data_IF_147325813885
#
_entry.id   IF_147325813885
#
_cell.length_a   1.000
_cell.length_b   1.000
_cell.length_c   1.000
_cell.angle_alpha   90.00
_cell.angle_beta   90.00
_cell.angle_gamma   90.00
#
_symmetry.space_group_name_H-M   'P 1'
#
loop_
_entity.id
_entity.type
_entity.pdbx_description
1 polymer ?
#
# COMPACT_ATOMS: atom_id res chain seq x y z
N UNK A 1 -3.19 -9.21 40.70
CA UNK A 1 -3.51 -8.01 39.20
C UNK A 1 -4.44 -9.44 38.31
N UNK A 2 -5.10 -8.92 37.51
CA UNK A 2 -5.39 -10.31 36.72
C UNK A 2 -4.57 -10.55 36.05
N UNK A 3 -4.45 -11.41 34.77
CA UNK A 3 -3.98 -11.60 33.73
C UNK A 3 -4.12 -10.27 32.54
N UNK A 4 -5.05 -10.53 32.29
CA UNK A 4 -5.89 -9.09 31.54
C UNK A 4 -4.99 -7.42 31.85
N UNK A 5 -4.72 -7.34 33.10
CA UNK A 5 -4.10 -6.23 33.81
C UNK A 5 -3.04 -6.49 33.69
N UNK A 6 -2.55 -7.23 33.72
CA UNK A 6 -0.72 -7.28 33.14
C UNK A 6 -0.40 -7.15 31.23
N UNK A 7 -1.19 -7.91 30.63
CA UNK A 7 -1.50 -7.44 29.38
C UNK A 7 -1.67 -6.06 28.74
N UNK A 8 -2.53 -5.82 29.00
CA UNK A 8 -2.91 -4.30 29.22
C UNK A 8 -1.69 -2.99 29.48
N UNK A 9 -1.44 -3.49 30.69
CA UNK A 9 0.43 -2.47 31.46
C UNK A 9 1.22 -3.04 30.69
N UNK A 10 0.93 -4.49 29.99
CA UNK A 10 2.58 -4.24 29.00
C UNK A 10 2.67 -3.65 27.74
N UNK A 11 1.08 -4.16 27.01
CA UNK A 11 1.26 -3.01 25.65
C UNK A 11 0.78 -1.36 25.99
N UNK A 12 0.58 -0.91 27.32
CA UNK A 12 0.86 0.60 27.52
C UNK A 12 2.20 0.97 27.70
N UNK A 13 3.15 0.00 28.47
CA UNK A 13 4.63 0.09 28.61
C UNK A 13 4.97 0.14 27.25
N UNK A 14 4.98 -1.15 26.26
CA UNK A 14 5.26 -0.94 24.50
C UNK A 14 5.26 0.38 23.86
N UNK A 15 3.86 0.73 24.38
CA UNK A 15 3.27 1.99 23.53
C UNK A 15 4.35 3.36 24.34
N UNK A 16 4.10 3.09 26.01
CA UNK A 16 4.67 4.55 26.28
C UNK A 16 6.72 4.38 26.34
N UNK A 17 6.84 3.06 25.72
CA UNK A 17 8.58 3.30 25.34
C UNK A 17 8.54 3.97 24.25
N UNK A 18 7.89 3.72 23.33
CA UNK A 18 7.99 5.12 22.18
C UNK A 18 8.33 6.21 22.48
N UNK A 19 7.73 6.83 23.27
CA UNK A 19 7.74 8.16 23.92
C UNK A 19 8.99 8.62 24.67
N UNK A 20 9.38 7.64 25.58
CA UNK A 20 10.95 8.37 25.77
C UNK A 20 11.90 6.90 25.23
N UNK A 21 13.09 7.19 24.49
CA UNK A 21 13.83 6.26 24.44
C UNK A 21 15.15 6.32 25.23
N UNK A 22 15.43 5.29 25.43
CA UNK A 22 17.13 4.93 26.31
C UNK A 22 17.28 3.24 26.67
N UNK A 23 18.66 3.34 25.83
CA UNK A 23 19.86 2.07 25.68
C UNK A 23 19.49 0.54 25.66
N UNK A 24 20.17 -0.34 25.00
CA UNK A 24 20.07 -1.75 25.16
C UNK A 24 21.68 -2.42 26.17
N UNK A 25 20.67 -3.76 26.41
CA UNK A 25 22.41 -4.61 26.52
C UNK A 25 21.60 -6.05 25.58
N UNK A 26 23.12 -6.70 25.14
CA UNK A 26 23.12 -7.66 24.43
C UNK A 26 23.64 -8.99 24.57
N UNK A 27 23.25 -9.89 23.99
CA UNK A 27 23.99 -11.71 23.45
C UNK A 27 23.13 -12.20 24.15
N UNK A 28 23.23 -13.77 22.75
CA UNK A 28 24.28 -14.47 22.23
C UNK A 28 23.73 -15.55 21.57
N UNK A 29 23.84 -15.89 20.31
CA UNK A 29 23.71 -17.18 19.22
C UNK A 29 24.19 -18.33 19.26
N UNK A 30 23.81 -19.34 18.89
CA UNK A 30 24.55 -20.64 18.67
C UNK A 30 24.28 -21.36 17.62
N UNK A 31 25.02 -22.24 16.53
CA UNK A 31 24.47 -22.51 15.15
C UNK A 31 24.35 -24.27 15.20
N UNK A 32 23.56 -24.59 14.09
CA UNK A 32 23.01 -26.37 13.93
C UNK A 32 22.95 -26.04 12.37
N UNK A 33 23.75 -27.24 11.78
CA UNK A 33 24.29 -27.64 10.38
C UNK A 33 22.99 -28.65 10.30
N UNK A 34 22.36 -29.28 9.08
CA UNK A 34 22.33 -30.18 8.23
C UNK A 34 21.67 -29.73 6.90
N UNK A 35 21.76 -31.00 6.30
CA UNK A 35 22.08 -31.04 4.79
C UNK A 35 21.08 -32.23 4.05
N UNK A 36 20.35 -32.47 3.57
CA UNK A 36 19.58 -33.28 2.45
C UNK A 36 19.58 -33.35 1.25
N UNK A 37 20.00 -34.39 0.15
CA UNK A 37 20.13 -34.83 -0.86
C UNK A 37 18.45 -34.87 -1.21
N UNK A 38 18.26 -34.15 -2.55
CA UNK A 38 17.22 -35.05 -3.52
C UNK A 38 17.52 -34.69 -5.05
N UNK A 39 17.30 -35.60 -5.63
CA UNK A 39 17.50 -35.31 -7.47
C UNK A 39 16.38 -35.29 -8.06
N UNK A 40 16.60 -34.50 -9.31
CA UNK A 40 15.91 -34.35 -10.56
C UNK A 40 15.17 -32.84 -10.86
N UNK A 41 15.98 -31.79 -10.79
CA UNK A 41 16.17 -30.81 -11.30
C UNK A 41 17.42 -30.23 -11.61
N UNK A 42 18.11 -30.33 -12.87
CA UNK A 42 19.29 -29.70 -12.66
C UNK A 42 19.59 -27.97 -12.58
N UNK A 43 20.44 -27.41 -11.79
CA UNK A 43 20.81 -26.21 -11.43
C UNK A 43 22.05 -26.32 -11.22
N UNK A 44 22.52 -25.26 -11.70
CA UNK A 44 24.01 -25.49 -11.50
C UNK A 44 24.28 -24.12 -10.17
N UNK A 45 24.22 -24.33 -9.16
CA UNK A 45 24.58 -23.39 -7.98
C UNK A 45 26.01 -22.99 -8.16
N UNK A 46 25.97 -21.83 -7.91
CA UNK A 46 27.32 -20.80 -7.92
C UNK A 46 27.38 -20.78 -6.51
N UNK A 47 28.40 -20.78 -5.39
CA UNK A 47 28.44 -20.47 -3.78
C UNK A 47 30.17 -19.42 -4.07
N UNK A 48 29.62 -18.64 -4.12
CA UNK A 48 30.70 -17.57 -3.51
C UNK A 48 30.83 -16.88 -2.30
N UNK A 49 32.21 -17.47 -1.63
CA UNK A 49 31.82 -17.18 -0.38
C UNK A 49 33.45 -15.92 -0.52
N UNK A 50 33.22 -14.90 0.30
CA UNK A 50 34.02 -13.54 0.51
C UNK A 50 34.42 -13.43 1.88
N UNK A 51 35.58 -14.05 1.99
CA UNK A 51 36.30 -14.08 3.20
C UNK A 51 36.42 -12.46 3.57
N UNK A 52 36.35 -11.51 4.68
CA UNK A 52 36.29 -10.13 5.12
C UNK A 52 35.00 -9.79 5.56
N UNK A 53 33.93 -10.11 5.67
CA UNK A 53 32.58 -9.49 5.90
C UNK A 53 32.18 -9.87 7.47
N UNK A 54 31.84 -8.85 8.32
CA UNK A 54 31.34 -9.56 9.77
C UNK A 54 30.13 -10.41 9.97
N UNK A 55 29.32 -10.20 8.30
CA UNK A 55 27.91 -10.55 8.07
C UNK A 55 28.21 -11.56 6.90
N UNK A 56 28.68 -13.05 6.72
CA UNK A 56 28.74 -13.85 5.43
C UNK A 56 27.56 -13.55 4.82
N UNK A 57 27.75 -13.18 3.97
CA UNK A 57 26.64 -12.85 2.92
C UNK A 57 26.70 -13.90 1.96
N UNK A 58 25.75 -14.88 1.67
CA UNK A 58 25.49 -16.00 1.07
C UNK A 58 25.30 -15.88 -0.46
N UNK A 59 25.38 -15.03 -1.02
CA UNK A 59 24.98 -14.86 -2.76
C UNK A 59 25.04 -15.93 -3.26
N UNK A 60 23.47 -16.25 -3.36
CA UNK A 60 22.77 -17.79 -4.38
C UNK A 60 22.49 -17.18 -5.93
N UNK A 61 23.05 -17.61 -6.73
CA UNK A 61 22.36 -17.33 -7.95
C UNK A 61 21.83 -18.69 -8.21
N UNK A 62 20.57 -18.45 -9.11
CA UNK A 62 19.79 -19.73 -9.41
C UNK A 62 19.55 -19.63 -10.70
N UNK A 63 20.21 -20.10 -12.29
CA UNK A 63 20.09 -20.14 -13.64
C UNK A 63 18.89 -20.98 -14.06
N UNK A 64 18.04 -21.43 -14.75
CA UNK A 64 17.50 -22.35 -15.44
C UNK A 64 17.78 -22.44 -17.10
N UNK A 65 18.68 -23.53 -17.48
CA UNK A 65 19.13 -23.48 -18.46
C UNK A 65 17.95 -24.40 -19.90
N UNK A 66 17.54 -23.99 -20.84
CA UNK A 66 16.97 -24.24 -21.43
C UNK A 66 17.31 -24.74 -22.77
N UNK A 67 17.70 -26.18 -23.40
CA UNK A 67 18.35 -26.15 -24.92
C UNK A 67 17.58 -26.02 -25.84
N UNK A 68 18.43 -25.26 -26.67
CA UNK A 68 18.12 -24.77 -27.97
C UNK A 68 17.86 -25.87 -29.23
N UNK A 69 16.90 -25.56 -29.65
CA UNK A 69 16.41 -26.33 -31.34
C UNK A 69 16.72 -25.35 -32.49
N UNK A 70 17.92 -25.79 -33.34
CA UNK A 70 18.38 -24.83 -34.27
C UNK A 70 17.25 -25.20 -35.41
N UNK A 71 16.68 -23.94 -36.23
CA UNK A 71 16.45 -24.31 -37.76
C UNK A 71 17.03 -23.02 -38.22
N UNK A 72 17.45 -23.28 -39.56
CA UNK A 72 17.91 -22.55 -40.51
C UNK A 72 16.62 -22.09 -41.71
N UNK A 73 16.88 -20.66 -41.76
CA UNK A 73 16.28 -20.08 -43.47
C UNK A 73 17.17 -18.89 -43.59
N UNK A 74 17.60 -19.13 -44.87
CA UNK A 74 17.98 -18.12 -46.04
C UNK A 74 17.58 -17.03 -45.99
N UNK A 75 18.11 -15.59 -46.16
CA UNK A 75 18.63 -14.04 -47.04
C UNK A 75 17.10 -13.78 -47.41
N UNK A 76 17.28 -12.63 -47.05
CA UNK A 76 17.70 -10.94 -47.93
C UNK A 76 17.02 -9.73 -47.33
N UNK A 77 18.13 -8.67 -47.32
CA UNK A 77 17.81 -7.49 -46.47
C UNK A 77 16.79 -6.53 -47.28
N UNK A 78 16.39 -5.56 -46.29
CA UNK A 78 14.97 -5.45 -46.23
C UNK A 78 13.95 -5.40 -44.88
N UNK A 79 14.07 -4.01 -44.43
CA UNK A 79 13.52 -4.28 -42.94
C UNK A 79 11.62 -4.56 -43.63
N UNK A 80 11.24 -5.94 -43.55
CA UNK A 80 10.48 -6.12 -43.65
C UNK A 80 9.69 -6.35 -42.58
N UNK A 81 8.81 -5.02 -42.46
CA UNK A 81 7.67 -4.36 -41.43
C UNK A 81 6.48 -6.08 -41.07
N UNK A 82 6.95 -6.92 -40.47
CA UNK A 82 6.23 -7.80 -40.53
C UNK A 82 5.28 -7.42 -39.82
N UNK A 83 4.20 -8.30 -39.37
CA UNK A 83 2.40 -7.70 -39.24
C UNK A 83 2.90 -6.87 -37.60
N UNK A 84 3.01 -5.78 -37.80
CA UNK A 84 2.47 -4.83 -36.31
C UNK A 84 1.54 -5.17 -35.93
N UNK A 85 0.85 -5.04 -34.36
CA UNK A 85 -0.03 -4.65 -33.93
C UNK A 85 -0.12 -3.35 -34.00
N UNK A 86 -1.25 -3.11 -34.52
CA UNK A 86 -1.78 -1.45 -34.68
C UNK A 86 -2.21 -1.26 -33.32
N UNK A 87 -2.60 -0.34 -32.36
CA UNK A 87 -3.31 0.06 -31.75
C UNK A 87 -3.39 1.64 -31.93
N UNK A 88 -4.79 2.07 -31.99
CA UNK A 88 -5.31 3.44 -32.28
C UNK A 88 -5.72 4.08 -31.10
N UNK A 89 -5.24 5.03 -30.89
CA UNK A 89 -6.15 6.00 -29.98
C UNK A 89 -6.58 7.60 -30.68
N UNK A 90 -7.84 7.11 -30.56
CA UNK A 90 -8.44 8.23 -31.24
C UNK A 90 -9.44 9.12 -30.67
N UNK A 91 -9.81 10.32 -30.69
CA UNK A 91 -10.72 11.27 -30.20
C UNK A 91 -11.55 11.63 -31.28
N UNK A 92 -12.80 11.14 -30.65
CA UNK A 92 -13.68 11.80 -32.02
C UNK A 92 -13.77 13.06 -32.23
N UNK A 93 -13.50 13.20 -33.70
CA UNK A 93 -12.95 14.00 -35.03
C UNK A 93 -11.86 14.43 -35.13
N UNK A 94 -10.88 13.72 -34.62
CA UNK A 94 -9.29 13.63 -34.59
C UNK A 94 -8.81 12.49 -35.38
N UNK A 95 -8.34 12.59 -36.80
CA UNK A 95 -7.47 11.38 -36.94
C UNK A 95 -6.09 11.62 -36.50
N UNK A 96 -5.35 10.82 -35.97
CA UNK A 96 -4.03 10.50 -35.36
C UNK A 96 -2.82 10.85 -36.65
N UNK A 97 -2.53 11.77 -36.27
CA UNK A 97 -1.52 12.42 -36.98
C UNK A 97 0.35 11.94 -36.32
N UNK A 98 0.19 11.20 -35.39
CA UNK A 98 1.56 10.59 -34.82
C UNK A 98 1.26 9.30 -34.34
N UNK A 99 2.85 8.93 -35.33
CA UNK A 99 2.96 7.27 -35.05
C UNK A 99 3.97 6.74 -34.21
N UNK A 100 3.78 5.97 -33.35
CA UNK A 100 5.10 5.28 -32.45
C UNK A 100 5.29 4.37 -32.64
N UNK A 101 6.46 4.07 -32.91
CA UNK A 101 7.08 2.11 -33.11
C UNK A 101 7.07 1.71 -31.77
N UNK A 102 7.03 0.50 -31.22
CA UNK A 102 7.44 0.45 -30.13
C UNK A 102 7.52 -1.04 -30.43
N UNK A 103 8.83 -1.18 -30.53
CA UNK A 103 8.76 -3.10 -30.83
C UNK A 103 8.04 -3.26 -31.74
N UNK A 104 7.24 -4.53 -31.89
CA UNK A 104 6.10 -5.44 -32.25
C UNK A 104 5.08 -4.44 -32.74
N UNK A 105 5.04 -3.46 -31.48
CA UNK A 105 3.42 -2.69 -31.44
C UNK A 105 3.67 -0.79 -32.21
N UNK A 106 2.75 -0.81 -32.59
CA UNK A 106 2.91 0.70 -33.40
C UNK A 106 1.41 1.19 -32.71
N UNK A 107 1.67 2.44 -32.29
CA UNK A 107 0.38 3.22 -31.83
C UNK A 107 0.06 4.66 -31.97
N UNK A 108 -0.93 4.75 -32.67
CA UNK A 108 -1.13 5.90 -33.52
C UNK A 108 -2.29 6.80 -32.73
N UNK A 109 -1.39 7.83 -32.27
CA UNK A 109 -2.20 8.67 -31.72
C UNK A 109 -1.89 10.55 -31.92
N UNK A 110 -2.45 11.09 -30.98
CA UNK A 110 -2.73 12.52 -31.72
C UNK A 110 -2.05 13.05 -30.87
N UNK A 111 -1.02 14.18 -31.78
CA UNK A 111 0.16 15.23 -31.54
C UNK A 111 -0.68 16.27 -30.50
N UNK A 112 -1.26 16.29 -30.83
CA UNK A 112 -2.35 17.51 -29.91
C UNK A 112 -2.23 17.54 -28.56
N UNK A 113 -2.81 16.03 -28.54
CA UNK A 113 -2.91 14.88 -27.10
C UNK A 113 -1.70 14.99 -25.94
N UNK A 114 -0.98 14.14 -26.92
CA UNK A 114 0.58 14.39 -26.48
C UNK A 114 1.26 15.50 -25.70
N UNK A 115 1.12 17.13 -26.72
CA UNK A 115 1.99 18.32 -26.33
C UNK A 115 0.57 18.82 -25.14
N UNK A 116 -0.60 18.17 -25.02
CA UNK A 116 -1.45 18.65 -23.98
C UNK A 116 -1.08 18.37 -22.39
N UNK A 117 -0.69 17.05 -22.41
CA UNK A 117 -0.03 15.96 -21.35
C UNK A 117 0.94 15.71 -20.65
N UNK A 118 2.22 16.67 -21.78
CA UNK A 118 3.30 16.01 -21.24
C UNK A 118 4.36 17.59 -22.07
N UNK A 119 4.97 17.93 -21.16
CA UNK A 119 6.07 19.20 -21.46
C UNK A 119 6.94 18.06 -22.04
N UNK A 120 7.52 17.35 -21.96
CA UNK A 120 8.38 16.47 -23.50
C UNK A 120 7.90 16.49 -24.44
N UNK A 121 6.74 16.11 -25.06
CA UNK A 121 6.11 15.66 -26.31
C UNK A 121 5.92 16.99 -26.65
N UNK A 122 5.33 18.29 -25.57
CA UNK A 122 5.69 19.69 -26.56
C UNK A 122 6.55 19.89 -26.90
N UNK A 123 7.56 20.64 -26.03
CA UNK A 123 9.13 20.69 -26.28
C UNK A 123 9.36 19.85 -27.79
N UNK A 124 9.25 18.32 -27.53
CA UNK A 124 9.87 17.51 -28.62
C UNK A 124 9.66 17.77 -29.96
N UNK A 125 8.41 17.69 -29.63
CA UNK A 125 7.39 17.83 -30.75
C UNK A 125 7.47 19.24 -31.75
N UNK A 126 7.89 20.58 -30.46
CA UNK A 126 8.14 21.92 -31.34
C UNK A 126 9.37 22.20 -32.20
N UNK A 127 10.55 20.97 -31.14
CA UNK A 127 11.86 21.03 -32.56
C UNK A 127 11.54 20.24 -33.62
N UNK A 128 10.54 19.49 -33.66
CA UNK A 128 10.68 18.80 -34.69
C UNK A 128 9.80 19.57 -36.23
N UNK A 129 9.35 20.42 -35.69
CA UNK A 129 8.59 21.49 -36.53
C UNK A 129 9.52 22.33 -37.01
N UNK A 130 10.44 22.52 -36.46
CA UNK A 130 11.24 23.59 -36.47
C UNK A 130 12.86 23.24 -37.09
N UNK A 131 13.05 21.81 -37.16
CA UNK A 131 13.88 21.32 -38.09
C UNK A 131 13.91 21.21 -39.41
N UNK A 132 14.57 21.69 -39.99
CA UNK A 132 14.13 21.89 -41.88
C UNK A 132 15.25 20.34 -42.42
N UNK A 133 15.87 19.38 -41.21
CA UNK A 133 16.68 18.57 -41.56
C UNK A 133 16.12 16.97 -41.11
N UNK A 134 14.98 17.08 -41.02
CA UNK A 134 14.19 15.98 -40.90
C UNK A 134 13.16 15.67 -41.87
N UNK A 135 13.92 14.85 -42.40
CA UNK A 135 12.90 14.21 -43.91
C UNK A 135 12.10 13.55 -43.84
N UNK A 136 10.91 13.90 -44.26
CA UNK A 136 9.65 13.42 -44.11
C UNK A 136 9.46 12.23 -45.22
N UNK A 137 9.11 10.93 -45.23
CA UNK A 137 8.63 10.42 -45.89
C UNK A 137 7.72 10.84 -46.66
N UNK A 138 7.76 10.87 -47.94
CA UNK A 138 6.38 11.58 -48.80
C UNK A 138 5.54 10.33 -48.81
N UNK A 139 5.43 8.84 -48.47
CA UNK A 139 4.42 8.23 -48.27
C UNK A 139 3.88 8.07 -47.11
N UNK A 140 4.63 8.45 -45.75
CA UNK A 140 3.32 8.64 -45.01
C UNK A 140 2.51 9.89 -44.77
N UNK A 141 1.13 8.89 -44.56
CA UNK A 141 -0.05 10.21 -44.14
C UNK A 141 0.37 10.76 -42.45
N UNK A 142 1.55 9.87 -41.51
CA UNK A 142 2.05 10.56 -40.29
C UNK A 142 2.84 11.81 -40.47
N UNK A 143 2.02 12.85 -39.53
CA UNK A 143 2.98 13.90 -39.84
C UNK A 143 4.84 14.14 -38.76
N UNK A 144 4.44 12.94 -37.52
CA UNK A 144 5.14 12.72 -36.56
C UNK A 144 5.59 11.18 -36.23
N UNK A 145 6.82 10.61 -36.60
CA UNK A 145 7.32 9.68 -36.28
C UNK A 145 8.43 9.07 -35.62
N UNK A 146 7.81 8.39 -34.64
CA UNK A 146 8.76 7.53 -33.65
C UNK A 146 8.90 6.39 -33.66
N UNK A 147 10.38 5.67 -33.15
CA UNK A 147 10.69 4.93 -32.55
C UNK A 147 11.29 4.78 -31.60
N UNK A 148 10.91 3.67 -30.63
CA UNK A 148 11.31 3.67 -29.07
C UNK A 148 12.59 2.45 -29.53
N UNK A 149 13.70 3.31 -28.67
CA UNK A 149 15.01 2.81 -29.06
C UNK A 149 15.26 2.69 -27.15
N UNK A 150 16.42 1.57 -26.77
CA UNK A 150 17.06 1.33 -25.85
C UNK A 150 18.65 2.14 -26.04
N UNK A 151 19.18 2.81 -25.29
CA UNK A 151 20.34 3.23 -24.98
C UNK A 151 20.98 2.42 -24.65
N UNK A 152 22.73 2.97 -24.60
CA UNK A 152 23.64 2.05 -24.43
C UNK A 152 23.25 1.86 -22.46
N UNK A 153 22.86 2.61 -22.03
CA UNK A 153 22.83 2.68 -20.76
C UNK A 153 21.55 1.75 -19.77
N UNK A 154 20.49 1.23 -21.09
CA UNK A 154 19.69 0.32 -21.17
C UNK A 154 18.31 1.40 -20.64
N UNK A 155 18.30 2.23 -20.87
CA UNK A 155 16.93 3.55 -20.66
C UNK A 155 16.24 3.79 -21.88
N UNK A 156 15.14 3.05 -22.26
CA UNK A 156 14.20 3.68 -23.64
C UNK A 156 14.16 5.28 -23.61
N UNK A 157 13.60 5.52 -24.75
CA UNK A 157 13.70 6.95 -25.46
C UNK A 157 12.62 6.79 -26.97
N UNK A 158 11.83 7.39 -26.96
CA UNK A 158 11.80 7.93 -28.33
C UNK A 158 12.37 8.44 -29.32
N UNK A 159 12.65 8.32 -30.35
CA UNK A 159 13.53 9.03 -30.70
C UNK A 159 13.26 9.20 -32.74
N UNK A 160 13.51 10.24 -33.41
CA UNK A 160 12.52 10.40 -34.56
C UNK A 160 12.95 9.56 -35.58
N UNK A 161 12.30 8.57 -36.28
CA UNK A 161 12.34 7.75 -37.79
C UNK A 161 13.62 8.45 -38.47
N UNK A 162 13.02 9.62 -38.65
CA UNK A 162 13.74 9.98 -40.06
C UNK A 162 15.24 10.53 -39.30
N UNK A 163 16.05 10.61 -38.41
CA UNK A 163 17.09 10.96 -37.74
C UNK A 163 17.91 9.08 -37.41
N UNK A 164 17.54 8.35 -38.13
CA UNK A 164 17.96 6.98 -38.06
C UNK A 164 19.07 7.17 -39.53
N UNK A 165 19.66 8.34 -39.67
CA UNK A 165 21.03 8.23 -40.42
C UNK A 165 21.77 6.71 -40.45
N UNK A 166 21.42 5.57 -41.21
CA UNK A 166 22.52 4.24 -41.13
C UNK A 166 24.16 4.97 -40.59
N UNK A 167 24.45 4.71 -39.38
CA UNK A 167 25.62 4.97 -38.55
C UNK A 167 26.43 3.77 -39.43
N UNK A 168 26.07 3.29 -40.22
CA UNK A 168 27.07 2.35 -41.08
C UNK A 168 28.15 3.06 -41.28
N UNK A 169 29.19 3.37 -40.15
CA UNK A 169 30.30 3.38 -40.44
C UNK A 169 31.15 2.09 -40.17
N UNK A 170 31.86 1.84 -41.41
CA UNK A 170 32.59 0.95 -41.76
C UNK A 170 33.23 -0.22 -40.70
N UNK A 171 31.76 -0.94 -39.30
CA UNK A 171 32.43 -1.85 -38.67
C UNK A 171 32.12 -3.16 -38.97
N UNK A 172 33.01 -3.93 -40.12
CA UNK A 172 32.85 -5.54 -40.14
C UNK A 172 31.64 -5.97 -40.25
N UNK A 173 31.18 -6.13 -41.66
CA UNK A 173 30.74 -7.56 -41.68
C UNK A 173 30.46 -8.82 -40.74
N UNK A 174 29.79 -8.74 -39.46
CA UNK A 174 29.18 -9.77 -38.66
C UNK A 174 27.08 -9.44 -39.21
N UNK A 175 26.73 -9.98 -40.28
CA UNK A 175 25.47 -10.64 -40.44
C UNK A 175 24.81 -11.41 -39.03
N UNK A 176 25.06 -10.41 -38.15
CA UNK A 176 24.00 -11.09 -36.96
C UNK A 176 22.68 -11.12 -37.43
N UNK A 177 21.61 -11.88 -37.91
CA UNK A 177 20.67 -12.17 -37.91
C UNK A 177 19.89 -12.00 -36.50
N UNK A 178 19.38 -10.20 -36.12
CA UNK A 178 18.72 -10.23 -34.86
C UNK A 178 17.89 -10.69 -34.69
N UNK A 179 17.67 -12.10 -34.24
CA UNK A 179 16.42 -12.70 -33.75
C UNK A 179 15.38 -11.92 -32.81
N UNK A 180 14.45 -11.22 -33.51
CA UNK A 180 13.62 -10.33 -32.73
C UNK A 180 12.90 -11.45 -31.56
N UNK A 181 13.78 -11.98 -30.77
CA UNK A 181 13.07 -12.38 -29.54
C UNK A 181 12.59 -10.87 -28.46
N UNK A 182 11.80 -10.91 -28.02
CA UNK A 182 11.04 -9.24 -27.64
C UNK A 182 11.40 -10.03 -26.19
N UNK A 183 12.62 -9.08 -25.22
CA UNK A 183 13.13 -9.42 -24.16
C UNK A 183 12.31 -9.04 -23.01
N UNK A 184 11.89 -9.44 -22.04
CA UNK A 184 10.63 -9.32 -20.97
C UNK A 184 11.13 -7.81 -20.54
N UNK A 185 11.91 -6.88 -20.93
CA UNK A 185 12.15 -5.71 -21.04
C UNK A 185 11.22 -5.10 -21.94
N UNK A 186 11.66 -5.06 -22.83
CA UNK A 186 11.18 -4.85 -24.37
C UNK A 186 9.71 -4.46 -24.36
N UNK A 187 8.86 -5.87 -23.67
CA UNK A 187 7.47 -6.10 -23.05
C UNK A 187 6.79 -5.13 -22.26
N UNK A 188 8.09 -4.83 -20.60
CA UNK A 188 7.64 -4.08 -19.82
C UNK A 188 7.61 -2.33 -20.52
N UNK A 189 8.97 -2.01 -21.26
CA UNK A 189 8.52 -0.74 -21.92
C UNK A 189 7.13 -0.56 -22.52
N UNK A 190 7.24 -1.84 -23.51
CA UNK A 190 5.55 -1.40 -24.00
C UNK A 190 4.45 -1.40 -23.72
N UNK A 191 4.26 -2.08 -22.05
CA UNK A 191 3.30 -2.02 -21.61
C UNK A 191 3.45 -0.55 -20.76
N UNK A 192 4.33 -0.64 -20.66
CA UNK A 192 4.83 1.07 -19.79
C UNK A 192 3.87 2.28 -20.85
N UNK A 193 4.36 2.54 -21.85
CA UNK A 193 4.24 3.22 -23.22
C UNK A 193 2.14 3.47 -23.16
N UNK A 194 1.95 2.07 -23.29
CA UNK A 194 0.67 2.06 -23.34
C UNK A 194 -0.20 2.02 -22.29
N UNK A 195 0.43 2.20 -21.37
CA UNK A 195 -0.65 3.19 -19.80
C UNK A 195 -0.44 4.28 -19.98
N UNK A 196 0.90 4.60 -20.20
CA UNK A 196 0.87 6.60 -20.34
C UNK A 196 -0.15 6.53 -21.29
N UNK A 197 -0.56 6.28 -22.36
CA UNK A 197 -1.20 6.29 -23.83
C UNK A 197 -2.96 6.52 -23.24
N UNK A 198 -3.11 5.40 -22.69
CA UNK A 198 -4.15 5.43 -21.69
C UNK A 198 -4.57 6.26 -21.00
N UNK A 199 -3.54 6.62 -19.61
CA UNK A 199 -3.93 8.16 -19.23
C UNK A 199 -4.18 9.09 -20.00
N UNK A 200 -3.02 9.45 -21.29
CA UNK A 200 -3.41 10.18 -21.54
C UNK A 200 -4.95 10.60 -22.39
N UNK A 201 -5.36 9.73 -22.70
CA UNK A 201 -6.77 9.64 -23.76
C UNK A 201 -7.84 8.88 -22.76
N UNK A 202 -7.57 8.75 -21.21
CA UNK A 202 -8.63 8.64 -20.22
C UNK A 202 -9.36 7.14 -20.94
N UNK A 203 -8.36 6.46 -21.36
CA UNK A 203 -8.89 4.98 -21.12
C UNK A 203 -9.21 4.18 -19.80
N UNK A 204 -9.90 3.69 -19.70
CA UNK A 204 -10.20 2.45 -18.14
C UNK A 204 -8.86 1.72 -18.26
N UNK A 205 -7.85 1.65 -17.34
CA UNK A 205 -6.82 0.10 -17.50
C UNK A 205 -6.87 0.10 -15.75
N UNK A 206 -6.53 -0.88 -15.48
CA UNK A 206 -6.10 -1.29 -13.83
C UNK A 206 -4.70 -0.95 -13.85
N UNK A 207 -4.00 -1.23 -12.28
CA UNK A 207 -3.01 -0.95 -12.09
C UNK A 207 -3.09 -2.27 -10.60
N UNK A 208 -2.40 -3.35 -11.10
CA UNK A 208 -2.13 -4.53 -10.02
C UNK A 208 -1.86 -4.57 -8.69
N UNK A 209 -0.30 -4.32 -9.13
CA UNK A 209 0.50 -4.43 -8.15
C UNK A 209 1.49 -3.13 -8.34
N UNK A 210 2.73 -2.88 -7.08
CA UNK A 210 3.28 -1.91 -6.65
C UNK A 210 4.59 -1.80 -8.29
N UNK A 211 5.01 -2.87 -8.28
CA UNK A 211 5.78 -2.87 -9.76
C UNK A 211 5.57 -2.54 -10.82
N UNK A 212 4.12 -1.96 -11.31
CA UNK A 212 3.52 -1.92 -12.28
C UNK A 212 3.31 -0.31 -12.53
N UNK A 213 3.04 -0.27 -10.89
CA UNK A 213 2.86 1.28 -10.34
C UNK A 213 4.38 2.09 -10.42
N UNK A 214 4.83 1.91 -10.00
CA UNK A 214 6.74 2.02 -9.74
C UNK A 214 6.57 2.23 -11.34
N UNK A 215 6.77 1.08 -12.01
CA UNK A 215 7.38 1.46 -13.45
C UNK A 215 6.40 2.76 -14.40
N UNK A 216 5.23 2.61 -14.43
CA UNK A 216 4.49 3.93 -14.99
C UNK A 216 4.54 5.22 -14.20
N UNK A 217 5.15 5.33 -12.92
CA UNK A 217 5.39 6.83 -12.16
C UNK A 217 6.75 6.78 -12.58
N UNK A 218 7.38 6.08 -13.25
CA UNK A 218 9.11 6.48 -13.53
C UNK A 218 8.67 6.49 -14.96
N UNK A 219 8.08 5.64 -15.82
CA UNK A 219 7.81 6.42 -17.44
C UNK A 219 7.01 7.79 -17.16
N UNK A 220 6.05 7.81 -16.74
CA UNK A 220 5.69 9.51 -16.47
C UNK A 220 6.40 10.80 -16.21
N UNK A 221 7.25 10.10 -15.27
CA UNK A 221 8.43 11.39 -14.58
C UNK A 221 9.13 11.39 -15.78
N UNK A 222 9.72 10.30 -16.69
CA UNK A 222 10.93 10.58 -17.81
C UNK A 222 9.63 11.43 -19.04
N UNK A 223 8.72 11.22 -19.33
CA UNK A 223 7.95 11.88 -20.38
C UNK A 223 7.36 13.24 -19.85
N UNK A 224 7.96 13.81 -18.72
CA UNK A 224 7.17 15.11 -17.35
C UNK A 224 5.47 14.92 -18.01
N UNK A 225 4.94 13.62 -17.27
CA UNK A 225 3.34 13.77 -17.65
C UNK A 225 2.89 13.05 -16.47
N UNK A 226 3.63 13.48 -15.48
CA UNK A 226 3.18 12.97 -13.72
C UNK A 226 1.43 13.62 -13.55
N UNK A 227 1.24 14.64 -13.79
CA UNK A 227 -0.20 15.07 -13.56
C UNK A 227 -1.00 14.27 -14.31
N UNK A 228 -1.05 13.84 -15.57
CA UNK A 228 -2.47 13.10 -16.04
C UNK A 228 -2.34 11.82 -15.15
N UNK A 229 -0.99 11.20 -15.45
CA UNK A 229 -1.23 10.04 -14.93
C UNK A 229 -1.62 9.74 -12.98
N UNK A 230 -1.45 11.24 -12.51
CA UNK A 230 -2.13 11.20 -10.93
C UNK A 230 -3.52 10.72 -10.85
N UNK A 231 -4.48 11.15 -12.31
CA UNK A 231 -5.44 11.93 -12.27
C UNK A 231 -5.98 9.81 -12.69
N UNK A 232 -5.34 9.77 -13.45
CA UNK A 232 -5.47 8.55 -14.25
C UNK A 232 -5.31 7.29 -12.95
N UNK A 233 -4.44 7.48 -12.12
CA UNK A 233 -4.38 6.51 -10.72
C UNK A 233 -5.44 6.41 -9.92
N UNK A 234 -6.11 7.61 -9.45
CA UNK A 234 -7.21 8.30 -8.85
C UNK A 234 -8.43 7.34 -9.54
N UNK A 235 -8.81 7.82 -10.93
CA UNK A 235 -9.52 7.01 -11.67
C UNK A 235 -9.81 5.28 -11.84
N UNK A 236 -8.49 4.80 -11.81
CA UNK A 236 -7.75 3.49 -11.92
C UNK A 236 -8.11 2.57 -10.56
N UNK A 237 -8.12 3.22 -9.52
CA UNK A 237 -8.74 2.56 -7.78
C UNK A 237 -10.21 2.77 -7.66
N UNK A 238 -11.10 3.60 -8.73
CA UNK A 238 -12.39 3.34 -8.12
C UNK A 238 -12.82 2.27 -9.74
N UNK A 239 -12.11 1.88 -10.07
CA UNK A 239 -12.31 0.98 -11.49
C UNK A 239 -12.30 -0.82 -10.78
N UNK A 240 -10.70 -0.60 -9.99
CA UNK A 240 -10.02 -1.93 -9.61
C UNK A 240 -9.78 -1.69 -7.99
N UNK A 241 -9.51 -1.88 -7.27
CA UNK A 241 -9.71 -1.96 -5.62
C UNK A 241 -8.70 -2.99 -5.76
N UNK A 242 -7.68 -3.43 -6.73
CA UNK A 242 -6.68 -4.75 -6.81
C UNK A 242 -5.56 -4.05 -5.90
N UNK A 243 -4.81 -3.16 -6.46
CA UNK A 243 -3.84 -2.58 -5.72
C UNK A 243 -4.45 -2.35 -4.16
N UNK A 244 -5.51 -1.69 -4.03
CA UNK A 244 -6.00 -1.16 -2.44
C UNK A 244 -6.02 -2.46 -1.98
N UNK A 245 -6.21 -3.39 -2.21
CA UNK A 245 -6.60 -5.16 -1.56
C UNK A 245 -5.49 -5.41 -1.54
N UNK A 246 -4.38 -5.33 -1.76
CA UNK A 246 -2.98 -5.84 -1.96
C UNK A 246 -2.31 -5.32 -0.43
N UNK A 247 -2.16 -4.21 -0.58
CA UNK A 247 -1.43 -2.98 0.40
C UNK A 247 -1.51 -3.88 1.57
N UNK A 248 -2.29 -3.99 2.05
CA UNK A 248 -2.38 -4.56 3.58
C UNK A 248 -1.32 -6.14 3.46
N UNK A 249 -1.32 -6.95 2.24
CA UNK A 249 -0.94 -8.12 2.69
C UNK A 249 0.70 -8.12 1.95
N UNK A 250 0.98 -6.92 1.36
CA UNK A 250 2.90 -6.21 0.92
C UNK A 250 3.33 -6.53 2.58
N UNK A 251 4.76 -6.42 2.16
CA UNK A 251 5.93 -5.86 2.95
C UNK A 251 5.55 -4.59 3.83
N UNK A 252 6.19 -3.91 4.97
CA UNK A 252 5.81 -2.55 5.16
C UNK A 252 6.68 -1.92 4.12
N UNK A 253 8.23 -2.14 3.60
CA UNK A 253 8.82 -1.39 2.79
C UNK A 253 8.12 -1.64 1.52
N UNK A 254 7.29 -2.04 0.77
CA UNK A 254 6.40 -2.04 -0.53
C UNK A 254 5.55 -1.17 0.17
N UNK A 255 4.54 -0.86 1.01
CA UNK A 255 3.98 -0.02 1.17
C UNK A 255 4.31 1.60 1.41
N UNK A 256 5.71 1.65 2.50
CA UNK A 256 6.14 2.63 2.37
C UNK A 256 6.43 3.45 0.95
N UNK A 257 7.13 2.62 -0.23
CA UNK A 257 7.37 2.71 -1.68
C UNK A 257 6.12 3.31 -2.35
N UNK A 258 4.79 3.01 -2.38
CA UNK A 258 3.55 3.23 -2.17
C UNK A 258 3.22 4.60 -1.82
N UNK A 259 3.37 4.46 -0.64
CA UNK A 259 2.95 6.01 0.34
C UNK A 259 3.75 7.17 -0.68
N UNK A 260 5.23 6.76 -0.98
CA UNK A 260 6.29 7.75 -1.90
C UNK A 260 6.04 8.26 -3.15
N UNK A 261 5.53 6.85 -4.08
CA UNK A 261 4.99 6.95 -5.19
C UNK A 261 3.56 7.99 -5.38
N UNK A 262 2.47 7.52 -4.40
CA UNK A 262 1.51 8.56 -4.60
C UNK A 262 1.98 9.96 -3.56
N UNK A 263 2.84 10.34 -3.33
CA UNK A 263 3.71 11.33 -2.95
C UNK A 263 4.09 12.19 -4.06
N UNK A 264 4.58 11.46 -4.98
CA UNK A 264 5.38 11.97 -6.10
C UNK A 264 4.63 12.00 -6.88
N UNK A 265 3.30 11.78 -7.64
CA UNK A 265 1.99 11.93 -7.95
C UNK A 265 1.07 12.85 -7.37
N UNK A 266 1.32 13.28 -6.31
CA UNK A 266 -0.01 13.78 -5.90
C UNK A 266 -1.50 13.15 -5.28
N UNK A 267 -1.31 12.32 -5.73
CA UNK A 267 -2.43 11.41 -5.74
C UNK A 267 -3.09 10.81 -4.39
N UNK A 268 -4.71 11.97 -4.01
CA UNK A 268 -4.55 12.29 -3.02
C UNK A 268 -5.48 10.33 -2.57
N UNK A 269 -6.12 10.21 -2.83
CA UNK A 269 -6.81 9.08 -2.38
C UNK A 269 -5.78 7.38 -2.13
N UNK A 270 -4.58 7.29 -2.88
CA UNK A 270 -3.76 6.52 -3.00
C UNK A 270 -3.02 6.48 -1.75
N UNK A 271 -2.17 8.06 -1.52
CA UNK A 271 -1.88 8.56 -0.38
C UNK A 271 -2.45 8.22 1.02
N UNK A 272 -3.38 8.73 0.98
CA UNK A 272 -4.19 8.60 2.23
C UNK A 272 -4.08 7.15 2.28
N UNK A 273 -4.88 5.80 1.88
CA UNK A 273 -4.68 4.76 2.05
C UNK A 273 -3.56 4.10 2.37
N UNK A 274 -2.57 4.60 1.29
CA UNK A 274 -1.53 3.84 1.49
C UNK A 274 -0.81 3.90 3.33
N UNK A 275 -1.17 5.56 3.16
CA UNK A 275 -0.63 6.35 5.18
C UNK A 275 -1.34 5.80 6.01
N UNK A 276 -2.57 4.96 5.57
CA UNK A 276 -3.78 4.90 7.07
C UNK A 276 -2.59 3.09 7.10
N UNK A 277 -1.97 2.45 6.23
CA UNK A 277 -1.57 1.28 6.54
C UNK A 277 0.01 1.31 6.80
N UNK A 278 1.21 2.75 6.21
CA UNK A 278 2.33 2.70 7.26
C UNK A 278 2.09 2.90 8.30
N UNK A 279 0.80 3.48 8.86
CA UNK A 279 1.04 4.05 10.02
C UNK A 279 0.28 3.25 10.99
N UNK A 280 -0.62 2.27 10.92
CA UNK A 280 -1.27 1.42 11.36
C UNK A 280 -0.39 -0.16 11.93
N UNK A 281 0.24 -0.49 10.66
CA UNK A 281 1.73 -1.65 10.82
C UNK A 281 2.80 -1.04 11.81
N UNK A 282 2.69 -0.26 11.93
CA UNK A 282 4.47 0.41 13.02
C UNK A 282 3.92 -0.17 14.12
N UNK A 283 3.50 -0.63 15.12
CA UNK A 283 3.14 -1.52 16.53
C UNK A 283 3.25 -3.27 15.98
N UNK A 284 3.87 -3.67 14.81
CA UNK A 284 4.17 -5.24 15.00
C UNK A 284 5.40 -5.37 16.18
N UNK A 285 4.80 -6.88 17.06
CA UNK A 285 5.62 -6.89 17.76
C UNK A 285 7.29 -7.15 17.99
N UNK A 286 7.60 -7.23 16.59
CA UNK A 286 9.17 -7.18 15.79
C UNK A 286 10.05 -6.19 16.42
N UNK A 287 9.43 -5.01 16.46
CA UNK A 287 10.53 -4.03 17.47
C UNK A 287 10.92 -3.18 16.24
N UNK A 288 11.14 -3.83 14.87
CA UNK A 288 11.97 -3.01 13.84
C UNK A 288 10.66 -2.62 12.93
N UNK A 289 9.40 -2.60 13.19
CA UNK A 289 8.69 -1.89 12.00
C UNK A 289 8.53 -0.33 11.62
N UNK A 290 8.57 0.27 13.80
CA UNK A 290 8.60 1.84 13.28
C UNK A 290 9.57 2.31 12.62
N UNK A 291 10.82 1.62 12.92
CA UNK A 291 12.00 2.59 12.51
C UNK A 291 12.34 2.41 11.53
N UNK A 292 11.95 0.63 10.73
CA UNK A 292 12.08 0.77 9.36
C UNK A 292 11.35 1.38 8.34
N UNK A 293 10.13 1.82 8.96
CA UNK A 293 9.25 2.80 8.11
C UNK A 293 10.02 3.88 8.02
N UNK A 294 10.87 4.84 9.51
CA UNK A 294 11.76 5.95 8.76
C UNK A 294 12.85 5.55 8.16
N UNK A 295 13.65 4.03 8.15
CA UNK A 295 14.71 4.05 7.55
C UNK A 295 14.26 3.88 6.11
N UNK A 296 13.40 3.61 5.38
CA UNK A 296 12.66 2.94 4.15
C UNK A 296 11.98 4.54 3.49
N UNK A 297 11.99 5.66 4.22
CA UNK A 297 11.66 6.77 3.83
C UNK A 297 12.87 7.48 3.62
N UNK A 298 13.62 7.40 4.29
CA UNK A 298 15.14 7.92 3.96
C UNK A 298 16.05 7.43 2.53
N UNK A 299 15.41 5.63 2.63
CA UNK A 299 16.15 5.06 1.53
C UNK A 299 15.52 5.69 0.19
N UNK A 300 14.05 5.65 0.27
CA UNK A 300 13.56 6.51 -0.95
C UNK A 300 14.06 8.12 -0.53
N UNK A 301 14.58 8.57 -0.19
CA UNK A 301 14.62 10.02 0.26
C UNK A 301 13.08 11.32 -0.43
N UNK A 302 12.20 10.64 0.81
CA UNK A 302 11.28 11.13 1.51
C UNK A 302 11.01 11.64 2.90
N UNK A 303 12.27 12.16 3.32
CA UNK A 303 12.35 12.76 5.06
C UNK A 303 11.71 13.82 5.42
N UNK A 304 10.94 14.16 4.25
CA UNK A 304 10.05 15.36 4.54
C UNK A 304 8.11 14.95 4.99
N UNK A 305 8.33 13.36 4.77
CA UNK A 305 7.35 12.62 5.02
C UNK A 305 7.41 11.88 6.59
N UNK A 306 8.74 12.10 7.43
CA UNK A 306 9.34 11.94 8.63
C UNK A 306 8.16 12.34 9.81
N UNK A 307 7.92 13.66 9.50
CA UNK A 307 7.35 14.54 10.54
C UNK A 307 5.92 14.43 10.54
N UNK A 308 5.08 14.04 9.51
CA UNK A 308 3.81 13.66 9.25
C UNK A 308 3.74 12.22 9.56
N UNK A 309 4.55 11.29 9.43
CA UNK A 309 4.22 10.01 10.19
C UNK A 309 4.71 10.10 11.43
N UNK A 310 5.41 10.22 11.86
CA UNK A 310 5.42 10.63 13.56
C UNK A 310 4.26 11.33 14.60
N UNK A 311 4.12 12.26 13.58
CA UNK A 311 2.78 13.13 14.80
C UNK A 311 1.99 11.70 14.87
N UNK A 312 1.37 11.31 13.18
CA UNK A 312 0.00 10.79 13.04
C UNK A 312 0.33 9.07 13.55
N UNK A 313 1.38 8.60 13.73
CA UNK A 313 1.38 7.53 14.62
C UNK A 313 1.26 7.92 16.03
N UNK A 314 2.21 8.71 16.81
CA UNK A 314 2.04 9.48 18.30
C UNK A 314 0.04 9.80 18.13
N UNK A 315 -0.34 10.55 17.56
CA UNK A 315 -2.01 10.46 17.79
C UNK A 315 -2.82 9.01 17.50
N UNK A 316 -2.13 7.87 17.48
CA UNK A 316 -2.67 6.99 16.83
C UNK A 316 -2.42 5.82 17.91
N UNK A 317 -1.30 5.93 18.55
CA UNK A 317 -0.65 5.16 20.06
C UNK A 317 -1.42 6.17 21.24
N UNK A 318 -1.45 7.19 21.11
CA UNK A 318 -2.37 7.91 22.01
C UNK A 318 -3.70 7.50 22.26
N UNK A 319 -4.70 7.37 21.33
CA UNK A 319 -5.77 7.07 21.06
C UNK A 319 -6.05 5.79 21.34
N UNK A 320 -5.22 4.58 20.95
CA UNK A 320 -5.16 3.47 21.20
C UNK A 320 -4.91 2.89 23.43
N UNK A 321 -4.05 4.26 23.47
CA UNK A 321 -3.60 4.33 24.93
C UNK A 321 -5.03 5.05 25.71
N UNK A 322 -5.69 5.55 25.46
CA UNK A 322 -6.99 5.96 25.78
C UNK A 322 -8.12 4.88 25.98
N UNK A 323 -8.02 4.25 24.80
CA UNK A 323 -8.78 2.97 24.74
C UNK A 323 -8.67 2.13 25.68
N UNK A 324 -7.43 1.83 25.53
CA UNK A 324 -7.27 0.72 26.51
C UNK A 324 -7.18 1.10 28.14
N UNK A 325 -6.68 2.52 28.32
CA UNK A 325 -6.69 2.88 29.33
C UNK A 325 -8.56 2.73 30.53
N UNK A 326 -9.55 3.41 29.63
CA UNK A 326 -10.54 2.68 29.44
C UNK A 326 -11.06 1.80 29.98
N UNK A 327 -11.23 0.72 29.12
CA UNK A 327 -11.17 -0.47 29.62
C UNK A 327 -10.74 -1.29 30.25
N UNK A 328 -9.84 -0.25 30.74
CA UNK A 328 -8.83 -1.25 32.17
C UNK A 328 -9.10 -0.49 33.40
N UNK A 329 -10.08 0.68 33.38
CA UNK A 329 -11.02 1.35 34.45
C UNK A 329 -12.24 0.55 34.70
N UNK A 330 -12.97 0.10 33.58
CA UNK A 330 -13.92 -0.92 33.54
C UNK A 330 -13.85 -2.23 33.97
N UNK A 331 -11.98 -2.58 34.17
CA UNK A 331 -11.60 -3.88 34.45
C UNK A 331 -11.34 -3.90 36.33
N UNK A 332 -11.06 -2.51 36.69
CA UNK A 332 -10.83 -2.32 38.11
C UNK A 332 -12.31 -2.76 38.44
N UNK A 333 -12.23 -3.88 40.08
CA UNK A 333 -12.97 -3.99 40.60
C UNK A 333 -13.48 -2.62 41.89
N UNK A 334 -14.97 -2.10 41.11
CA UNK A 334 -15.18 -0.98 41.79
C UNK A 334 -16.55 -1.33 42.94
N UNK A 335 -16.65 -2.10 43.75
CA UNK A 335 -17.18 -2.84 44.46
C UNK A 335 -17.28 -1.83 45.62
N UNK A 336 -16.11 -1.38 45.84
CA UNK A 336 -15.90 -0.16 47.07
C UNK A 336 -16.54 0.89 46.63
N UNK A 337 -16.66 1.17 45.53
CA UNK A 337 -17.70 2.72 45.37
C UNK A 337 -18.94 2.37 45.53
N UNK A 338 -19.62 0.75 45.10
CA UNK A 338 -21.05 1.20 45.36
C UNK A 338 -21.16 0.83 47.28
N UNK A 339 -20.80 0.26 47.84
CA UNK A 339 -20.67 0.06 49.60
C UNK A 339 -20.16 1.22 50.10
N UNK A 340 -19.93 2.36 49.36
CA UNK A 340 -19.76 3.62 50.45
C UNK A 340 -21.01 4.61 50.50
N UNK A 341 -21.26 5.23 51.79
CA UNK A 341 -22.44 5.82 52.00
C UNK A 341 -22.69 7.09 51.42
N UNK A 342 -21.45 7.57 50.89
CA UNK A 342 -21.33 8.92 50.85
C UNK A 342 -21.17 8.62 49.31
N UNK A 343 -21.30 7.71 48.00
CA UNK A 343 -21.26 7.30 46.80
C UNK A 343 -22.65 8.24 46.45
N UNK A 344 -21.95 8.81 45.41
CA UNK A 344 -23.10 9.95 44.72
C UNK A 344 -24.07 8.28 43.96
N UNK A 345 -25.37 8.97 43.55
CA UNK A 345 -26.17 8.16 42.27
C UNK A 345 -25.27 8.11 40.75
N UNK A 346 -24.77 8.54 40.37
CA UNK A 346 -23.34 8.85 39.31
C UNK A 346 -22.35 7.73 39.40
N UNK A 347 -21.87 7.71 40.78
CA UNK A 347 -20.43 6.94 41.26
C UNK A 347 -20.83 5.56 40.86
N UNK A 348 -22.50 5.48 41.90
CA UNK A 348 -22.87 4.01 41.59
C UNK A 348 -23.34 3.18 40.56
N UNK A 349 -23.98 3.82 39.33
CA UNK A 349 -24.43 3.72 37.76
C UNK A 349 -22.90 3.50 37.32
N UNK A 350 -22.16 4.27 37.55
CA UNK A 350 -20.89 3.99 37.05
C UNK A 350 -20.06 2.46 37.15
N UNK A 351 -20.02 2.12 38.73
CA UNK A 351 -19.71 0.71 38.94
C UNK A 351 -20.11 -0.16 38.33
N UNK A 352 -21.64 -0.07 38.60
CA UNK A 352 -22.93 -0.97 38.19
C UNK A 352 -22.29 -0.94 36.39
N UNK A 353 -21.72 -0.28 35.45
CA UNK A 353 -21.93 -0.21 34.27
C UNK A 353 -20.19 -1.27 34.03
N UNK A 354 -19.61 -0.60 35.16
CA UNK A 354 -17.79 -1.33 34.95
C UNK A 354 -18.73 -2.89 34.84
N UNK A 355 -19.21 -3.04 36.38
CA UNK A 355 -19.59 -4.48 36.14
C UNK A 355 -19.80 -5.28 35.20
N UNK A 356 -21.07 -4.93 34.68
CA UNK A 356 -21.35 -5.51 33.41
C UNK A 356 -20.44 -5.49 32.15
N UNK A 357 -19.94 -4.29 31.88
CA UNK A 357 -18.58 -4.52 31.22
C UNK A 357 -17.84 -5.62 30.96
N UNK A 358 -17.06 -5.75 32.60
CA UNK A 358 -16.02 -6.76 33.14
C UNK A 358 -16.32 -7.63 32.96
N UNK A 359 -17.35 -8.36 33.40
CA UNK A 359 -18.57 -9.40 33.09
C UNK A 359 -18.60 -9.70 31.57
N UNK A 360 -18.68 -8.79 30.68
CA UNK A 360 -18.85 -9.41 29.05
C UNK A 360 -17.29 -9.87 28.89
N UNK A 361 -16.23 -9.33 29.12
CA UNK A 361 -14.74 -9.33 28.80
C UNK A 361 -13.96 -10.46 29.72
N UNK A 362 -14.90 -10.89 30.09
CA UNK A 362 -14.47 -11.91 31.15
C UNK A 362 -12.73 -12.42 31.23
N UNK A 363 -12.35 -11.63 31.73
CA UNK A 363 -10.46 -11.93 31.88
C UNK A 363 -10.35 -13.18 32.12
N UNK A 364 -10.82 -14.55 32.47
CA UNK A 364 -10.68 -15.77 33.47
C UNK A 364 -10.09 -16.80 32.96
N UNK A 365 -9.87 -17.19 31.75
CA UNK A 365 -9.30 -18.02 31.08
C UNK A 365 -8.26 -18.18 30.36
N UNK A 366 -7.07 -17.56 31.16
CA UNK A 366 -5.83 -17.49 30.93
C UNK A 366 -4.78 -17.71 29.71
N UNK A 367 -5.90 -16.87 28.59
CA UNK A 367 -4.85 -17.38 26.90
C UNK A 367 -5.10 -15.68 26.55
N UNK A 368 -4.25 -14.68 27.39
CA UNK A 368 -4.66 -13.15 27.08
C UNK A 368 -3.71 -13.42 25.71
N UNK A 369 -4.40 -13.85 24.36
CA UNK A 369 -4.02 -13.66 22.86
C UNK A 369 -3.99 -12.06 22.49
N UNK A 370 -2.87 -12.03 22.32
CA UNK A 370 -2.59 -10.22 21.79
C UNK A 370 -2.90 -9.52 20.83
N UNK A 371 -3.70 -10.84 19.91
CA UNK A 371 -4.95 -10.39 19.17
C UNK A 371 -6.11 -10.20 19.85
N UNK A 372 -6.08 -9.54 21.18
CA UNK A 372 -7.23 -8.79 22.13
C UNK A 372 -7.39 -7.23 22.08
N UNK A 373 -6.62 -6.56 21.13
CA UNK A 373 -6.27 -5.28 21.16
C UNK A 373 -6.67 -4.60 19.31
N UNK A 374 -6.95 -5.35 18.74
CA UNK A 374 -7.50 -4.97 17.47
C UNK A 374 -8.99 -4.20 16.92
N UNK A 375 -8.71 -3.57 16.08
CA UNK A 375 -10.01 -3.02 15.28
C UNK A 375 -11.06 -3.76 15.49
N UNK A 376 -10.60 -5.36 15.27
CA UNK A 376 -12.19 -6.53 15.42
C UNK A 376 -12.01 -6.30 17.04
N UNK A 377 -11.47 -6.85 17.45
CA UNK A 377 -12.16 -6.58 19.09
C UNK A 377 -12.42 -5.36 19.51
N UNK A 378 -12.18 -4.30 19.56
CA UNK A 378 -12.92 -2.97 19.84
C UNK A 378 -13.95 -2.66 19.12
N UNK A 379 -14.64 -3.11 17.74
CA UNK A 379 -15.53 -2.85 17.08
C UNK A 379 -16.95 -4.35 17.92
N UNK A 380 -15.66 -5.74 17.90
CA UNK A 380 -16.68 -6.40 18.57
C UNK A 380 -17.33 -5.90 20.04
N UNK A 381 -16.72 -5.32 20.91
CA UNK A 381 -17.11 -5.01 21.87
C UNK A 381 -17.89 -4.06 22.03
N UNK A 382 -18.31 -2.82 21.01
CA UNK A 382 -19.02 -1.97 20.59
C UNK A 382 -20.28 -2.51 20.39
N UNK A 383 -20.35 -3.63 19.59
CA UNK A 383 -21.58 -4.32 19.27
C UNK A 383 -21.91 -5.49 20.03
N UNK A 384 -21.24 -5.83 21.04
CA UNK A 384 -21.91 -6.75 22.00
C UNK A 384 -22.90 -6.61 22.89
N UNK A 385 -23.67 -7.19 22.78
CA UNK A 385 -25.18 -7.15 23.23
C UNK A 385 -25.25 -6.41 24.82
N UNK A 386 -24.40 -6.59 25.31
CA UNK A 386 -24.43 -6.55 26.64
C UNK A 386 -25.39 -7.23 27.83
N UNK A 387 -25.35 -8.10 28.37
CA UNK A 387 -26.48 -8.69 28.95
C UNK A 387 -26.57 -8.73 30.87
N UNK A 388 -26.93 -7.78 31.19
CA UNK A 388 -27.13 -7.14 33.03
C UNK A 388 -27.86 -8.47 33.37
N UNK A 389 -27.18 -8.93 34.66
CA UNK A 389 -28.09 -10.17 35.28
C UNK A 389 -29.27 -9.16 36.08
N UNK A 390 -30.06 -9.74 36.46
CA UNK A 390 -30.91 -9.48 37.62
C UNK A 390 -30.79 -8.75 38.78
N UNK A 391 -30.00 -9.60 39.36
CA UNK A 391 -29.36 -8.64 40.26
C UNK A 391 -28.12 -7.44 40.33
N UNK A 392 -28.05 -7.19 38.84
CA UNK A 392 -27.53 -5.82 38.72
C UNK A 392 -28.37 -4.72 38.24
N UNK A 393 -29.25 -5.28 37.50
CA UNK A 393 -30.91 -4.44 37.28
C UNK A 393 -31.11 -4.05 38.26
N UNK A 394 -31.36 -4.86 39.25
CA UNK A 394 -32.05 -4.52 41.12
C UNK A 394 -31.23 -3.28 41.42
N UNK A 395 -29.84 -3.92 41.43
CA UNK A 395 -29.23 -2.78 42.20
C UNK A 395 -29.05 -1.20 41.35
N UNK A 396 -29.15 -1.56 39.82
CA UNK A 396 -29.67 -0.24 39.25
C UNK A 396 -30.85 0.88 39.47
N UNK A 397 -31.76 0.04 40.26
CA UNK A 397 -33.00 0.23 40.20
C UNK A 397 -33.03 0.94 41.59
N UNK A 398 -32.57 0.67 42.60
CA UNK A 398 -31.95 1.09 43.74
C UNK A 398 -31.24 2.40 43.73
N UNK A 399 -31.27 3.35 42.78
CA UNK A 399 -30.87 4.99 42.24
C UNK A 399 -31.79 5.67 42.12
N UNK A 400 -33.06 4.96 42.02
CA UNK A 400 -34.07 5.78 41.41
C UNK A 400 -35.12 5.56 42.58
N UNK A 401 -36.46 6.47 42.07
CA UNK A 401 -37.30 6.54 42.98
C UNK A 401 -38.27 5.03 43.23
N UNK A 402 -38.51 4.76 44.65
CA UNK A 402 -39.34 3.36 44.59
C UNK A 402 -40.68 3.17 43.38
N UNK A 403 -41.05 3.29 42.77
CA UNK A 403 -41.64 2.85 41.92
C UNK A 403 -41.72 1.64 40.98
N UNK A 404 -42.72 0.55 40.61
CA UNK A 404 -42.98 -0.37 40.00
C UNK A 404 -42.24 -0.58 38.67
N UNK A 405 -41.25 -0.43 38.23
CA UNK A 405 -40.08 -0.92 37.41
C UNK A 405 -40.27 -2.34 37.41
N UNK A 406 -40.40 -3.08 36.37
CA UNK A 406 -40.10 -4.81 36.29
C UNK A 406 -38.72 -4.52 35.75
N UNK A 407 -38.14 -5.67 36.44
CA UNK A 407 -36.80 -6.02 36.74
C UNK A 407 -36.06 -6.02 34.76
N UNK A 408 -37.36 -6.20 34.23
CA UNK A 408 -36.62 -6.13 32.91
C UNK A 408 -36.55 -4.82 31.87
N UNK A 409 -37.22 -3.77 32.48
CA UNK A 409 -37.35 -2.48 31.82
C UNK A 409 -35.79 -2.32 33.06
N UNK A 410 -35.44 -1.85 33.96
CA UNK A 410 -34.37 -2.08 34.53
C UNK A 410 -33.10 -2.86 33.84
N UNK A 411 -33.11 -3.63 33.41
CA UNK A 411 -32.11 -4.14 32.55
C UNK A 411 -31.90 -4.19 31.75
N UNK A 412 -32.78 -3.14 30.57
CA UNK A 412 -32.70 -3.05 29.53
C UNK A 412 -32.35 -1.22 29.47
N UNK A 413 -32.75 -1.20 30.55
CA UNK A 413 -31.99 0.51 30.90
C UNK A 413 -30.66 0.49 31.25
N UNK A 414 -30.12 -0.08 32.09
CA UNK A 414 -28.87 -0.61 32.24
C UNK A 414 -27.76 -1.16 30.87
N UNK A 415 -28.45 -1.70 30.05
CA UNK A 415 -27.63 -2.14 28.82
C UNK A 415 -27.68 -1.04 28.24
N UNK A 416 -28.55 0.08 27.82
CA UNK A 416 -28.79 0.94 26.77
C UNK A 416 -27.62 1.89 27.38
N UNK A 417 -27.28 2.26 29.29
CA UNK A 417 -26.34 3.01 29.25
C UNK A 417 -25.25 2.23 29.17
N UNK A 418 -24.63 1.02 29.15
CA UNK A 418 -23.68 0.42 29.00
C UNK A 418 -22.75 0.25 28.01
N UNK A 419 -23.98 0.02 26.57
CA UNK A 419 -23.70 0.29 25.29
C UNK A 419 -23.43 1.59 24.87
N UNK A 420 -24.06 2.93 25.58
CA UNK A 420 -23.83 4.07 25.34
C UNK A 420 -22.00 4.44 25.72
N UNK A 421 -22.14 4.09 27.18
CA UNK A 421 -21.22 4.36 27.56
C UNK A 421 -19.57 3.39 27.06
N UNK A 422 -19.98 2.53 26.23
CA UNK A 422 -18.62 1.67 25.68
C UNK A 422 -18.28 2.30 24.92
N UNK A 423 -19.53 2.57 23.68
CA UNK A 423 -19.58 3.25 22.37
C UNK A 423 -18.74 4.78 22.97
N UNK A 424 -19.35 5.63 23.91
CA UNK A 424 -18.39 6.96 24.12
C UNK A 424 -17.08 6.38 24.29
N UNK A 425 -16.37 5.55 24.86
CA UNK A 425 -14.86 5.38 25.53
C UNK A 425 -14.52 4.91 24.64
N UNK A 426 -14.82 4.07 23.65
CA UNK A 426 -13.82 3.36 22.37
C UNK A 426 -14.12 4.26 21.29
N UNK A 427 -14.63 5.28 20.92
CA UNK A 427 -15.53 6.05 19.82
C UNK A 427 -14.08 6.29 18.95
N UNK A 428 -13.28 7.18 19.93
CA UNK A 428 -11.68 7.36 19.25
C UNK A 428 -10.98 6.42 18.48
N UNK A 429 -11.08 4.99 18.95
CA UNK A 429 -10.52 3.88 18.19
C UNK A 429 -11.51 3.15 17.13
N UNK A 430 -12.59 3.98 17.22
CA UNK A 430 -13.79 2.98 16.29
C UNK A 430 -14.66 3.67 15.24
N UNK A 431 -14.61 5.14 15.29
CA UNK A 431 -15.08 6.15 14.62
C UNK A 431 -14.44 6.19 13.47
N UNK A 432 -13.00 6.03 13.23
CA UNK A 432 -12.15 6.18 12.05
C UNK A 432 -11.71 4.35 11.38
N UNK A 433 -12.45 3.55 11.80
CA UNK A 433 -12.40 1.96 11.50
C UNK A 433 -12.61 2.67 10.21
N UNK A 434 -11.53 2.84 9.23
CA UNK A 434 -11.62 2.48 8.10
C UNK A 434 -11.67 1.14 7.20
N UNK A 435 -13.17 0.57 7.56
CA UNK A 435 -13.87 -0.08 6.60
C UNK A 435 -12.49 0.35 5.12
N UNK A 436 -11.99 0.17 4.70
CA UNK A 436 -11.99 -0.05 3.26
C UNK A 436 -13.50 -0.01 2.73
N UNK A 437 -13.93 1.06 1.99
CA UNK A 437 -15.20 0.96 1.61
C UNK A 437 -14.99 -0.61 0.52
N UNK A 438 -14.70 -1.78 1.10
CA UNK A 438 -14.84 -3.28 0.22
C UNK A 438 -16.52 -2.82 0.32
N UNK A 439 -17.45 -3.00 -0.85
CA UNK A 439 -18.88 -4.02 -0.89
C UNK A 439 -18.51 -5.13 -0.18
N UNK A 440 -19.63 -5.40 1.00
CA UNK A 440 -19.61 -6.38 1.67
C UNK A 440 -20.25 -7.99 0.82
N UNK A 441 -19.78 -7.89 -0.38
CA UNK A 441 -20.38 -9.02 -1.43
C UNK A 441 -20.12 -9.79 -1.26
N UNK A 442 -18.56 -10.71 -0.88
CA UNK A 442 -17.93 -11.48 -0.41
C UNK A 442 -18.33 -12.00 0.67
N UNK A 443 -19.31 -12.55 1.17
CA UNK A 443 -19.84 -12.90 2.65
C UNK A 443 -18.48 -14.16 2.94
N UNK A 444 -17.13 -14.70 2.37
CA UNK A 444 -16.41 -15.06 2.85
C UNK A 444 -15.49 -14.20 3.98
N UNK A 445 -15.53 -14.21 5.31
CA UNK A 445 -14.60 -13.86 6.32
C UNK A 445 -13.22 -14.83 6.07
N UNK A 446 -12.02 -14.23 5.68
CA UNK A 446 -11.00 -15.06 5.39
C UNK A 446 -10.02 -14.77 6.56
N UNK A 447 -9.93 -15.92 7.92
CA UNK A 447 -9.02 -15.78 8.50
C UNK A 447 -7.38 -15.11 7.99
N UNK A 448 -6.95 -14.10 8.25
CA UNK A 448 -5.73 -13.36 8.15
C UNK A 448 -5.74 -12.16 7.63
N UNK A 449 -6.78 -11.24 7.68
CA UNK A 449 -7.02 -9.96 7.37
C UNK A 449 -6.09 -9.12 8.40
N UNK A 450 -5.96 -8.51 8.18
CA UNK A 450 -4.73 -7.53 9.31
C UNK A 450 -5.60 -6.63 9.48
N UNK A 451 -6.78 -6.08 10.24
CA UNK A 451 -7.57 -5.08 10.68
C UNK A 451 -6.96 -3.88 10.49
N UNK A 452 -6.07 -2.86 9.62
CA UNK A 452 -5.39 -1.47 9.54
C UNK A 452 -6.64 -0.58 10.33
N UNK A 453 -5.90 0.43 11.04
CA UNK A 453 -6.80 1.39 11.85
C UNK A 453 -6.16 2.71 11.76
N UNK A 454 -7.20 3.73 11.51
CA UNK A 454 -5.94 5.00 11.98
C UNK A 454 -7.36 5.76 12.84
N UNK A 455 -6.73 6.10 14.07
CA UNK A 455 -7.89 6.64 14.96
C UNK A 455 -7.83 7.98 15.07
N UNK A 456 -7.66 9.02 13.53
CA UNK A 456 -7.50 9.88 13.38
C UNK A 456 -7.90 9.91 11.95
N UNK A 457 -8.35 11.64 11.43
CA UNK A 457 -8.30 11.15 9.92
C UNK A 457 -7.34 12.38 9.80
N UNK A 458 -7.00 12.00 8.42
CA UNK A 458 -5.91 12.81 7.73
C UNK A 458 -6.29 13.77 7.32
N UNK A 459 -6.10 15.23 7.52
CA UNK A 459 -6.68 16.25 6.80
C UNK A 459 -6.42 16.39 5.99
N UNK A 460 -6.74 17.36 4.40
CA UNK A 460 -6.12 17.91 3.59
C UNK A 460 -5.28 18.54 3.29
N UNK A 461 -5.51 19.63 4.75
CA UNK A 461 -4.02 20.54 4.88
C UNK A 461 -3.17 19.84 5.16
N UNK A 462 -2.86 18.68 5.63
CA UNK A 462 -2.14 17.68 6.03
C UNK A 462 -1.35 16.92 4.76
N UNK A 463 -1.67 17.23 3.63
CA UNK A 463 -1.14 16.63 2.64
C UNK A 463 -0.10 17.28 2.20
N UNK A 464 1.22 16.54 1.76
CA UNK A 464 2.62 16.98 1.76
C UNK A 464 2.49 18.23 1.09
N UNK A 465 1.86 17.93 -0.34
CA UNK A 465 1.52 19.19 -1.48
C UNK A 465 1.05 20.07 -1.47
N UNK A 466 0.62 20.28 -0.13
CA UNK A 466 -0.31 21.81 -0.01
C UNK A 466 0.78 22.83 1.14
N UNK A 467 1.59 22.26 1.78
CA UNK A 467 2.27 23.22 2.31
C UNK A 467 3.20 24.42 1.48
#
# INVERSE_FOLDING_TARGET
MSKVMQAFLKQTRALLHYFAPSFSTSGTTGSLNLSANSKEIGYTILMKYREGHPLGILEICITPYTSAGKRSCNSRGGLQMANLKIKRYGQPGFDPDTRLIVFDEELHVNSAILRLHSQFFQTFLDHYDVDENIQHDPHSSFRYEYVLKGGYDGVYGLQPLGNVKSGIGDADGRDNEIEYHSTVAELRETWNLEQLMNAFYVKPSTIEDLEELEELVRTADFYSALPIVSKFVESSLQISEELLYNIPKFPIEHAVKILCLARKLEASSLFRETFIHVIAFSNSDDGHSYKGIIEELKLQHNEDLIPLVTRYHALLCKEIANANFFLMKCCLNQEHLILRPHATSKDRELALISEVIRHELQPGNGYANLERFSAGFYQKLCDAPFAPTSNQALRYGENYEPGTHHIQTLSRQLQQKVVAHVRKGLWPVTRNCLQFNYPRHTAEYQPGRRDAFLCTQLEDSDLPWHS
#
